data_IF_693342030070
#
_entry.id   IF_693342030070
#
_cell.length_a   1.000
_cell.length_b   1.000
_cell.length_c   1.000
_cell.angle_alpha   90.00
_cell.angle_beta   90.00
_cell.angle_gamma   90.00
#
_symmetry.space_group_name_H-M   'P 1'
#
loop_
_entity.id
_entity.type
_entity.pdbx_description
1 polymer ?
#
# COMPACT_ATOMS: atom_id res chain seq x y z
N UNK A 1 48.93 -35.24 -15.70
CA UNK A 1 47.02 -35.67 -15.62
C UNK A 1 46.69 -34.66 -15.34
N UNK A 2 46.10 -33.79 -16.56
CA UNK A 2 45.18 -32.19 -16.32
C UNK A 2 43.78 -33.02 -15.90
N UNK A 3 43.41 -31.90 -15.33
CA UNK A 3 41.75 -32.05 -14.77
C UNK A 3 40.95 -31.98 -16.10
N UNK A 4 40.09 -32.81 -16.05
CA UNK A 4 38.76 -32.33 -17.46
C UNK A 4 38.24 -30.70 -17.21
N UNK A 5 38.08 -30.50 -18.41
CA UNK A 5 38.21 -28.93 -18.23
C UNK A 5 36.31 -29.25 -18.13
N UNK A 6 35.99 -28.20 -17.07
CA UNK A 6 34.36 -27.81 -16.94
C UNK A 6 33.30 -27.86 -17.86
N UNK A 7 32.52 -29.15 -18.19
CA UNK A 7 31.46 -29.45 -19.75
C UNK A 7 30.97 -27.69 -19.66
N UNK A 8 31.31 -26.60 -20.61
CA UNK A 8 30.51 -25.75 -20.83
C UNK A 8 29.10 -25.88 -21.40
N UNK A 9 27.87 -27.03 -21.35
CA UNK A 9 26.80 -27.37 -21.76
C UNK A 9 26.59 -26.75 -19.63
N UNK A 10 27.12 -27.42 -19.07
CA UNK A 10 26.30 -27.34 -17.91
C UNK A 10 25.86 -25.89 -16.99
N UNK A 11 26.65 -25.59 -17.52
CA UNK A 11 27.17 -23.26 -17.67
C UNK A 11 25.15 -22.67 -17.92
N UNK A 12 24.86 -23.19 -18.33
CA UNK A 12 23.98 -22.33 -19.85
C UNK A 12 22.53 -23.15 -19.53
N UNK A 13 22.36 -24.07 -18.31
CA UNK A 13 21.04 -24.76 -17.96
C UNK A 13 20.64 -23.96 -16.62
N UNK A 14 21.33 -22.98 -15.89
CA UNK A 14 21.22 -23.00 -14.49
C UNK A 14 20.69 -21.46 -14.82
N UNK A 15 21.16 -20.70 -15.59
CA UNK A 15 21.16 -19.25 -16.20
C UNK A 15 19.67 -18.96 -16.75
N UNK A 16 18.97 -19.78 -17.25
CA UNK A 16 17.77 -20.31 -17.72
C UNK A 16 16.89 -20.55 -17.02
N UNK A 17 16.87 -20.66 -15.69
CA UNK A 17 15.37 -21.29 -15.34
C UNK A 17 14.46 -20.19 -14.65
N UNK A 18 13.75 -20.01 -14.99
CA UNK A 18 12.47 -18.91 -14.82
C UNK A 18 12.38 -18.53 -13.31
N UNK A 19 13.19 -17.48 -13.01
CA UNK A 19 12.76 -16.91 -11.28
C UNK A 19 11.23 -17.48 -11.08
N UNK A 20 11.34 -18.12 -9.96
CA UNK A 20 9.92 -18.22 -9.54
C UNK A 20 8.99 -17.25 -9.00
N UNK A 21 7.72 -17.08 -9.28
CA UNK A 21 7.18 -16.09 -9.37
C UNK A 21 7.13 -15.71 -7.56
N UNK A 22 7.72 -14.56 -7.14
CA UNK A 22 7.42 -13.85 -5.27
C UNK A 22 6.28 -14.25 -5.40
N UNK A 23 6.01 -15.21 -3.76
CA UNK A 23 4.91 -15.69 -3.25
C UNK A 23 4.52 -14.40 -2.61
N UNK A 24 3.02 -14.57 -3.05
CA UNK A 24 2.25 -13.06 -2.78
C UNK A 24 2.18 -11.89 -3.16
N UNK A 25 3.04 -11.73 -4.55
CA UNK A 25 3.09 -10.23 -5.07
C UNK A 25 2.11 -10.11 -5.70
N UNK A 26 1.17 -10.28 -6.29
CA UNK A 26 -0.42 -10.43 -7.02
C UNK A 26 -0.73 -9.78 -6.19
N UNK A 27 -1.02 -9.94 -4.94
CA UNK A 27 -2.15 -9.74 -4.08
C UNK A 27 -1.05 -8.52 -2.81
N UNK A 28 -0.03 -8.05 -2.97
CA UNK A 28 0.68 -7.34 -2.16
C UNK A 28 0.27 -5.79 -3.24
N UNK A 29 0.66 -5.89 -4.61
CA UNK A 29 0.19 -5.28 -5.86
C UNK A 29 -1.29 -4.72 -5.57
N UNK A 30 -2.39 -5.79 -5.38
CA UNK A 30 -4.17 -5.49 -5.47
C UNK A 30 -4.08 -4.38 -4.12
N UNK A 31 -3.37 -4.74 -3.05
CA UNK A 31 -3.32 -3.99 -1.69
C UNK A 31 -3.46 -2.73 -1.66
N UNK A 32 -2.08 -2.22 -2.81
CA UNK A 32 -1.32 -1.03 -2.74
C UNK A 32 -2.27 -0.39 -3.96
N UNK A 33 -3.14 -0.76 -4.86
CA UNK A 33 -3.49 -0.56 -5.76
C UNK A 33 -5.15 -0.23 -5.76
N UNK A 34 -5.69 -0.85 -4.62
CA UNK A 34 -6.68 -0.81 -3.69
C UNK A 34 -6.96 0.33 -3.07
N UNK A 35 -5.56 0.79 -1.82
CA UNK A 35 -5.39 2.07 -1.32
C UNK A 35 -5.61 3.25 -2.49
N UNK A 36 -4.66 2.69 -3.62
CA UNK A 36 -4.58 4.42 -4.27
C UNK A 36 -6.02 4.83 -4.70
N UNK A 37 -6.81 3.27 -5.06
CA UNK A 37 -8.09 3.70 -6.01
C UNK A 37 -9.06 3.95 -4.69
N UNK A 38 -8.66 3.79 -3.70
CA UNK A 38 -9.80 4.46 -2.62
C UNK A 38 -9.45 5.89 -1.74
N UNK A 39 -8.23 6.26 -3.00
CA UNK A 39 -7.93 7.92 -2.43
C UNK A 39 -8.46 8.70 -3.19
N UNK A 40 -8.45 8.09 -4.73
CA UNK A 40 -8.18 8.70 -6.24
C UNK A 40 -9.98 8.94 -6.84
N UNK A 41 -10.36 7.53 -6.79
CA UNK A 41 -11.56 6.85 -7.64
C UNK A 41 -12.79 6.85 -7.01
N UNK A 42 -12.47 5.90 -5.76
CA UNK A 42 -14.05 5.31 -5.47
C UNK A 42 -13.92 5.11 -3.89
N UNK A 43 -13.53 6.34 -2.99
CA UNK A 43 -13.65 6.66 -1.60
C UNK A 43 -14.77 5.63 -1.35
N UNK A 44 -14.44 4.74 -0.25
CA UNK A 44 -15.27 4.10 0.87
C UNK A 44 -15.27 2.19 0.15
N UNK A 45 -15.38 2.45 -1.45
CA UNK A 45 -16.12 1.40 -1.88
C UNK A 45 -14.50 -0.04 -2.18
N UNK A 46 -13.24 0.83 -2.42
CA UNK A 46 -12.08 0.67 -2.77
C UNK A 46 -11.75 -0.50 -1.63
N UNK A 47 -11.85 0.41 -0.18
CA UNK A 47 -11.91 0.35 0.96
C UNK A 47 -12.59 -0.23 1.80
N UNK A 48 -13.92 -0.84 1.17
CA UNK A 48 -14.31 -1.94 1.95
C UNK A 48 -13.74 -3.77 0.89
N UNK A 49 -13.56 -3.29 -0.50
CA UNK A 49 -12.80 -4.60 -1.02
C UNK A 49 -11.67 -4.67 -0.11
N UNK A 50 -10.82 -4.11 -0.07
CA UNK A 50 -9.49 -4.43 0.69
C UNK A 50 -10.02 -4.65 2.22
N UNK A 51 -10.79 -4.18 2.78
CA UNK A 51 -11.01 -4.37 3.79
C UNK A 51 -11.83 -6.30 3.95
N UNK A 52 -12.15 -6.41 3.15
CA UNK A 52 -12.78 -7.86 2.26
C UNK A 52 -11.52 -8.72 2.52
N UNK A 53 -10.43 -8.21 1.56
CA UNK A 53 -9.44 -9.46 1.60
C UNK A 53 -8.32 -9.41 2.70
N UNK A 54 -8.57 -8.40 3.28
CA UNK A 54 -7.72 -8.56 4.29
C UNK A 54 -8.11 -9.35 5.58
N UNK A 55 -9.78 -9.54 5.49
CA UNK A 55 -10.67 -10.38 6.41
C UNK A 55 -10.14 -11.93 5.28
N UNK A 56 -10.67 -11.98 4.42
CA UNK A 56 -10.18 -13.45 3.74
C UNK A 56 -8.71 -13.91 3.88
N UNK A 57 -7.62 -13.11 3.83
CA UNK A 57 -6.34 -13.52 3.75
C UNK A 57 -5.43 -13.37 4.81
N UNK A 58 -5.85 -13.06 5.78
CA UNK A 58 -4.68 -12.71 7.20
C UNK A 58 -4.18 -13.92 7.90
N UNK A 59 -5.43 -15.21 7.98
CA UNK A 59 -4.23 -15.86 7.96
C UNK A 59 -3.83 -16.87 7.11
N UNK A 60 -3.67 -16.49 5.89
CA UNK A 60 -3.43 -17.69 4.75
C UNK A 60 -1.93 -17.03 3.70
N UNK A 61 -2.36 -16.14 4.09
CA UNK A 61 -1.54 -15.06 2.90
C UNK A 61 0.43 -15.37 3.60
N UNK A 62 0.76 -15.16 2.09
CA UNK A 62 2.39 -15.08 2.17
C UNK A 62 2.74 -13.58 2.91
N UNK A 63 4.17 -14.01 3.55
CA UNK A 63 4.51 -12.79 4.66
C UNK A 63 4.54 -11.27 3.76
N UNK A 64 4.97 -11.56 2.55
CA UNK A 64 4.96 -10.35 2.04
C UNK A 64 3.46 -9.23 1.39
N UNK A 65 2.80 -10.03 1.03
CA UNK A 65 1.37 -10.00 0.43
C UNK A 65 0.78 -9.33 1.81
N UNK A 66 0.51 -10.45 3.48
CA UNK A 66 0.11 -9.50 4.40
C UNK A 66 0.28 -8.76 5.19
N UNK A 67 1.43 -8.34 4.75
CA UNK A 67 2.64 -7.08 5.16
C UNK A 67 1.99 -5.77 4.79
N UNK A 68 1.64 -5.89 3.29
CA UNK A 68 1.25 -4.79 2.38
C UNK A 68 -0.30 -4.76 2.90
N UNK A 69 -0.91 -5.74 2.89
CA UNK A 69 -2.43 -6.31 3.18
C UNK A 69 -2.66 -5.39 4.40
N UNK A 70 -1.83 -5.07 5.06
CA UNK A 70 -2.23 -4.84 6.90
C UNK A 70 -2.38 -3.35 6.27
N UNK A 71 -0.76 -3.04 6.22
CA UNK A 71 -0.29 -1.44 5.95
C UNK A 71 -1.32 -1.09 5.10
N UNK A 72 -1.75 -0.82 3.79
CA UNK A 72 -2.60 -0.65 2.63
C UNK A 72 -4.10 -0.35 3.54
N UNK A 73 -4.68 -1.42 4.30
CA UNK A 73 -5.81 -1.62 5.55
C UNK A 73 -5.83 -0.59 6.14
N UNK A 74 -4.65 -0.80 7.29
CA UNK A 74 -4.48 0.63 8.29
C UNK A 74 -4.26 2.33 7.76
N UNK A 75 -3.47 1.97 7.17
CA UNK A 75 -3.99 3.46 6.48
C UNK A 75 -4.87 4.12 5.61
N UNK A 76 -5.44 3.34 5.40
CA UNK A 76 -6.60 3.31 4.65
C UNK A 76 -7.59 4.31 5.55
N UNK A 77 -7.53 3.72 6.77
CA UNK A 77 -8.70 3.55 7.95
C UNK A 77 -8.02 4.90 8.64
N UNK A 78 -6.50 5.16 9.09
CA UNK A 78 -6.48 5.86 9.73
C UNK A 78 -6.42 7.71 8.89
N UNK A 79 -5.54 6.81 7.77
CA UNK A 79 -5.95 8.10 6.88
C UNK A 79 -7.53 8.93 6.39
N UNK A 80 -8.27 8.08 6.27
CA UNK A 80 -9.71 8.06 5.85
C UNK A 80 -10.27 9.10 7.36
N UNK A 81 -10.26 8.58 8.25
CA UNK A 81 -10.52 8.88 10.02
C UNK A 81 -10.31 10.14 10.25
N UNK A 82 -8.71 10.27 9.59
CA UNK A 82 -8.08 11.73 10.24
C UNK A 82 -8.45 12.68 9.24
N UNK A 83 -8.63 12.68 7.64
CA UNK A 83 -9.39 13.56 6.51
C UNK A 83 -10.65 13.98 7.09
N UNK A 84 -11.69 12.79 8.10
CA UNK A 84 -12.70 13.35 8.12
C UNK A 84 -13.03 13.82 8.75
N UNK A 85 -12.06 13.67 10.40
CA UNK A 85 -12.51 13.73 11.74
C UNK A 85 -12.11 15.58 11.75
N UNK A 86 -10.82 15.87 10.86
CA UNK A 86 -9.91 17.04 11.31
C UNK A 86 -11.30 18.28 10.46
N UNK A 87 -11.56 17.87 8.75
CA UNK A 87 -12.60 18.55 8.00
C UNK A 87 -14.24 19.00 8.99
N UNK A 88 -14.16 18.16 9.58
CA UNK A 88 -15.24 18.20 10.63
C UNK A 88 -15.14 18.84 12.02
N UNK A 89 -13.84 19.11 12.24
CA UNK A 89 -13.41 19.59 13.31
C UNK A 89 -13.74 21.35 12.75
N UNK A 90 -12.90 21.81 11.41
CA UNK A 90 -13.08 22.97 11.15
C UNK A 90 -14.88 23.32 10.38
N UNK A 91 -15.10 22.59 10.21
CA UNK A 91 -16.22 22.96 9.83
C UNK A 91 -17.43 23.16 11.27
N UNK A 92 -16.92 22.44 12.24
CA UNK A 92 -17.82 22.95 13.61
C UNK A 92 -17.73 24.27 14.19
N UNK A 93 -16.42 24.23 14.18
CA UNK A 93 -15.45 25.70 14.86
C UNK A 93 -15.53 27.20 13.79
N UNK A 94 -15.93 26.76 13.00
CA UNK A 94 -16.05 27.96 12.07
C UNK A 94 -17.39 28.11 10.87
N UNK A 95 -18.07 27.23 11.35
CA UNK A 95 -19.95 27.52 10.69
C UNK A 95 -19.94 26.80 8.75
N UNK A 96 -20.14 26.28 8.26
CA UNK A 96 -20.59 26.26 6.89
C UNK A 96 -20.75 28.16 6.04
N UNK A 97 -20.96 28.98 6.87
CA UNK A 97 -21.19 30.30 6.05
C UNK A 97 -20.36 31.20 5.59
N UNK A 98 -18.86 31.00 6.30
CA UNK A 98 -17.48 31.32 6.53
C UNK A 98 -16.95 31.06 5.62
N UNK A 99 -16.54 31.76 4.32
CA UNK A 99 -15.53 31.48 3.56
C UNK A 99 -14.28 30.75 3.79
N UNK A 100 -13.68 31.38 5.15
CA UNK A 100 -12.33 31.25 5.60
C UNK A 100 -12.20 29.62 6.01
N UNK A 101 -13.21 28.98 6.65
CA UNK A 101 -13.97 27.66 6.93
C UNK A 101 -13.36 26.92 5.95
N UNK A 102 -14.03 27.17 4.49
CA UNK A 102 -14.10 26.07 3.30
C UNK A 102 -12.48 26.63 2.93
N UNK A 103 -12.10 27.29 3.02
CA UNK A 103 -10.69 27.83 2.52
C UNK A 103 -9.82 26.39 3.35
N UNK A 104 -9.93 26.24 4.64
CA UNK A 104 -8.95 25.58 5.54
C UNK A 104 -9.48 24.44 5.39
N UNK A 105 -10.62 24.14 5.40
CA UNK A 105 -11.22 22.83 5.02
C UNK A 105 -10.35 22.13 3.81
N UNK A 106 -10.61 22.92 2.50
CA UNK A 106 -10.09 22.54 1.81
C UNK A 106 -8.33 22.44 1.18
N UNK A 107 -7.75 23.31 2.04
CA UNK A 107 -6.58 23.07 2.08
C UNK A 107 -5.64 22.26 2.93
N UNK A 108 -6.13 22.18 3.85
CA UNK A 108 -6.15 20.86 5.14
C UNK A 108 -6.54 19.54 4.09
N UNK A 109 -7.68 19.37 3.51
CA UNK A 109 -7.54 17.97 2.70
C UNK A 109 -6.63 17.74 1.30
N UNK A 110 -6.50 18.85 0.86
CA UNK A 110 -5.99 18.84 -0.34
C UNK A 110 -4.32 18.33 0.24
N UNK A 111 -3.96 18.93 1.04
CA UNK A 111 -2.16 18.76 1.63
C UNK A 111 -2.24 17.19 2.21
N UNK A 112 -2.91 16.98 3.06
CA UNK A 112 -3.52 15.12 3.38
C UNK A 112 -3.16 14.63 2.66
N UNK A 113 -4.24 14.56 1.73
CA UNK A 113 -5.15 13.62 0.87
C UNK A 113 -3.82 13.45 -0.29
N UNK A 114 -2.94 14.41 -0.91
CA UNK A 114 -1.57 14.46 -1.28
C UNK A 114 -0.62 13.56 -0.86
N UNK A 115 -0.36 13.64 0.58
CA UNK A 115 0.36 12.95 1.14
C UNK A 115 0.10 11.56 1.43
N UNK A 116 -0.79 10.93 1.44
CA UNK A 116 -1.12 9.83 1.53
C UNK A 116 -1.11 9.19 0.25
N UNK A 117 -1.82 9.75 -0.80
CA UNK A 117 -1.63 9.31 -2.30
C UNK A 117 0.15 9.89 -2.83
N UNK A 118 1.01 10.08 -2.11
CA UNK A 118 2.27 9.60 -2.19
C UNK A 118 2.85 8.96 -1.43
N UNK A 119 2.34 8.28 -0.82
CA UNK A 119 2.62 7.15 0.13
C UNK A 119 1.93 5.92 -0.28
N UNK A 120 0.78 5.96 -0.96
CA UNK A 120 0.43 4.74 -1.75
C UNK A 120 0.94 4.56 -2.75
N UNK A 121 1.47 5.53 -3.55
CA UNK A 121 2.46 4.95 -4.78
C UNK A 121 4.04 4.76 -4.33
N UNK A 122 4.35 5.50 -3.34
CA UNK A 122 5.44 4.25 -2.61
C UNK A 122 5.62 3.05 -1.98
N UNK A 123 4.09 2.74 -1.21
CA UNK A 123 3.94 1.44 -1.28
C UNK A 123 3.67 0.40 -2.13
N UNK A 124 2.99 0.79 -3.61
CA UNK A 124 3.01 0.29 -5.12
C UNK A 124 3.92 -0.16 -5.45
N UNK A 125 5.09 0.99 -5.73
CA UNK A 125 6.20 0.74 -6.10
C UNK A 125 7.23 -0.28 -5.49
N UNK A 126 7.04 -0.51 -4.24
CA UNK A 126 7.69 -1.50 -3.63
C UNK A 126 6.92 -2.61 -3.74
N UNK A 127 5.87 -2.71 -3.52
CA UNK A 127 5.16 -4.05 -4.00
C UNK A 127 5.38 -4.23 -4.91
N UNK A 128 5.36 -3.89 -6.14
CA UNK A 128 5.90 -4.27 -7.51
C UNK A 128 7.03 -4.68 -7.43
N UNK A 129 7.80 -3.90 -6.63
CA UNK A 129 9.49 -4.61 -6.80
C UNK A 129 9.59 -5.97 -6.27
N UNK A 130 8.59 -6.40 -5.44
CA UNK A 130 8.73 -7.87 -4.58
C UNK A 130 9.43 -7.54 -3.70
N UNK A 131 9.57 -6.32 -3.42
CA UNK A 131 10.44 -6.06 -1.81
C UNK A 131 9.68 -5.48 -0.41
N UNK A 132 9.78 -6.31 0.52
CA UNK A 132 8.56 -6.04 1.41
C UNK A 132 8.98 -4.64 1.99
N UNK A 133 8.03 -4.12 2.66
CA UNK A 133 7.79 -2.01 2.92
C UNK A 133 7.10 -1.92 4.13
N UNK A 134 8.17 -1.51 4.78
CA UNK A 134 7.76 -0.81 6.03
C UNK A 134 7.61 0.84 6.15
N UNK A 135 6.36 1.19 6.36
CA UNK A 135 5.67 2.95 6.08
C UNK A 135 6.85 3.43 7.43
N UNK A 136 8.09 4.14 6.96
CA UNK A 136 8.66 4.44 7.78
C UNK A 136 8.47 5.49 9.24
N UNK A 137 7.09 5.27 9.66
CA UNK A 137 6.43 6.37 10.64
C UNK A 137 5.46 5.47 11.11
N UNK A 138 4.52 4.32 10.68
CA UNK A 138 3.26 3.94 11.30
C UNK A 138 3.22 2.17 11.01
N UNK A 139 4.50 1.87 10.32
CA UNK A 139 4.38 0.35 10.35
C UNK A 139 5.03 0.01 11.83
N UNK A 140 4.18 -1.44 12.49
CA UNK A 140 3.87 -1.99 13.66
C UNK A 140 5.03 -2.97 13.35
N UNK A 141 5.80 -2.85 14.92
CA UNK A 141 7.12 -3.93 14.81
C UNK A 141 6.52 -5.68 14.86
N UNK A 142 7.20 -6.08 13.46
CA UNK A 142 7.41 -7.57 13.56
C UNK A 142 7.30 -8.24 15.01
N UNK A 143 6.44 -9.00 15.95
CA UNK A 143 6.72 -9.89 16.57
C UNK A 143 6.14 -11.15 16.27
#
# INVERSE_FOLDING_TARGET
>A
MPAPSPDPARRNDAEGAPVAPVPGLRLAVLAEALFLANLLVAPGLAFAVLAALWWRHRHSAPPLARQHLKQAVAVSFWGGALLVAFSALFIHAGGLTWAWTWVAVILYFTCIHSTLVLFGMFGLSRAMAGQPYRYPLIGPSLS
#
